data_IF_936059832633
#
_entry.id   IF_936059832633
#
_cell.length_a   1.000
_cell.length_b   1.000
_cell.length_c   1.000
_cell.angle_alpha   90.00
_cell.angle_beta   90.00
_cell.angle_gamma   90.00
#
_symmetry.space_group_name_H-M   'P 1'
#
loop_
_entity.id
_entity.type
_entity.pdbx_description
1 polymer ?
#
# COMPACT_ATOMS: atom_id res chain seq x y z
N UNK A 1 -3.32 -4.70 18.70
CA UNK A 1 -2.81 -5.69 17.59
C UNK A 1 -1.15 -5.27 17.40
N UNK A 2 -0.44 -6.22 17.51
CA UNK A 2 0.82 -7.09 17.26
C UNK A 2 1.08 -7.55 16.09
N UNK A 3 2.23 -6.45 15.35
CA UNK A 3 2.77 -7.09 13.94
C UNK A 3 3.97 -8.10 14.55
N UNK A 4 3.87 -9.87 13.80
CA UNK A 4 4.58 -10.94 14.19
C UNK A 4 5.05 -11.52 12.67
N UNK A 5 5.94 -12.09 12.84
CA UNK A 5 6.62 -12.59 11.67
C UNK A 5 6.09 -13.97 11.55
N UNK A 6 5.58 -14.44 10.48
CA UNK A 6 4.61 -15.79 10.29
C UNK A 6 5.24 -16.47 9.21
N UNK A 7 6.65 -17.23 9.27
CA UNK A 7 7.46 -17.63 8.15
C UNK A 7 5.96 -19.14 6.91
N UNK A 8 5.98 -19.17 6.18
CA UNK A 8 5.31 -19.42 5.04
C UNK A 8 3.90 -18.76 4.66
N UNK A 9 3.84 -18.07 4.71
CA UNK A 9 2.55 -16.54 4.29
C UNK A 9 3.56 -15.91 3.20
N UNK A 10 2.23 -15.36 2.43
CA UNK A 10 3.23 -14.44 0.88
C UNK A 10 3.81 -13.72 1.35
N UNK A 11 2.90 -12.47 2.60
CA UNK A 11 3.26 -11.28 3.76
C UNK A 11 4.62 -11.76 4.16
N UNK A 12 4.95 -12.42 4.73
CA UNK A 12 6.14 -13.07 6.18
C UNK A 12 5.45 -12.92 7.09
N UNK A 13 4.28 -11.85 7.08
CA UNK A 13 3.68 -10.95 8.34
C UNK A 13 2.18 -10.90 8.72
N UNK A 14 1.94 -11.08 9.52
CA UNK A 14 0.40 -10.80 9.92
C UNK A 14 0.28 -10.36 11.59
N UNK A 15 -0.78 -9.28 11.62
CA UNK A 15 -1.40 -8.86 12.74
C UNK A 15 -1.99 -9.81 13.08
N UNK A 16 -1.41 -9.90 14.37
CA UNK A 16 -2.61 -10.71 16.13
C UNK A 16 -2.93 -9.53 16.90
N UNK A 17 -4.54 -9.85 17.06
CA UNK A 17 -4.83 -9.69 18.51
C UNK A 17 -4.71 -10.22 19.53
N UNK A 18 -4.43 -10.02 20.53
CA UNK A 18 -4.60 -10.82 21.58
C UNK A 18 -4.95 -9.83 22.84
N UNK A 19 -6.23 -10.11 22.18
CA UNK A 19 -6.69 -9.63 23.93
C UNK A 19 -6.90 -10.14 24.90
N UNK A 20 -7.00 -9.94 26.11
CA UNK A 20 -6.88 -11.01 27.32
C UNK A 20 -7.87 -10.30 28.48
N UNK A 21 -9.24 -10.00 27.49
CA UNK A 21 -10.09 -9.87 28.30
C UNK A 21 -11.51 -10.52 29.60
N UNK A 22 -11.12 -10.70 30.95
CA UNK A 22 -11.13 -11.72 31.65
C UNK A 22 -12.44 -12.98 30.97
N UNK A 23 -13.28 -12.43 30.45
CA UNK A 23 -14.17 -13.57 29.81
C UNK A 23 -14.36 -14.00 28.39
N UNK A 24 -12.87 -13.18 27.54
CA UNK A 24 -13.40 -13.95 25.93
C UNK A 24 -11.96 -13.75 25.36
N UNK A 25 -11.21 -15.17 25.14
CA UNK A 25 -10.01 -15.09 24.38
C UNK A 25 -9.89 -15.06 23.23
N UNK A 26 -10.21 -13.58 23.10
CA UNK A 26 -9.98 -12.55 21.24
C UNK A 26 -8.88 -13.31 20.89
N UNK A 27 -7.92 -14.79 20.05
CA UNK A 27 -6.90 -14.44 19.28
C UNK A 27 -7.57 -14.35 17.83
N UNK A 28 -7.47 -13.12 17.23
CA UNK A 28 -7.60 -12.89 15.73
C UNK A 28 -6.68 -12.36 14.84
N UNK A 29 -6.20 -12.99 14.05
CA UNK A 29 -4.95 -12.84 13.01
C UNK A 29 -5.43 -12.47 11.80
N UNK A 30 -5.18 -11.45 11.18
CA UNK A 30 -5.21 -11.07 10.29
C UNK A 30 -4.25 -10.98 9.28
N UNK A 31 -3.97 -10.76 8.15
CA UNK A 31 -3.20 -10.31 6.55
C UNK A 31 -3.21 -8.87 6.70
N UNK A 32 -1.34 -8.28 6.59
CA UNK A 32 -1.40 -7.25 6.58
C UNK A 32 -2.06 -6.43 5.34
N UNK A 33 -2.67 -7.03 4.55
CA UNK A 33 -3.14 -6.38 3.72
C UNK A 33 -4.86 -6.66 3.36
N UNK A 34 -5.28 -6.88 4.53
CA UNK A 34 -6.37 -7.02 4.88
C UNK A 34 -7.14 -5.17 4.67
N UNK A 35 -8.36 -5.20 4.08
CA UNK A 35 -8.81 -4.06 3.53
C UNK A 35 -8.69 -3.30 2.64
N UNK A 36 -7.38 -3.75 1.96
CA UNK A 36 -6.54 -3.13 0.86
C UNK A 36 -7.28 -3.64 -0.62
N UNK A 37 -6.94 -3.29 -1.77
CA UNK A 37 -7.19 -4.05 -3.06
C UNK A 37 -6.10 -5.22 -3.10
N UNK A 38 -5.35 -5.06 -2.34
CA UNK A 38 -4.15 -6.51 -2.50
C UNK A 38 -4.89 -7.43 -1.81
N UNK A 39 -5.68 -7.44 -1.03
CA UNK A 39 -6.15 -8.13 0.18
C UNK A 39 -6.08 -10.42 -0.30
N UNK A 40 -6.64 -10.30 -1.56
CA UNK A 40 -6.77 -11.66 -2.14
C UNK A 40 -5.38 -11.91 -3.21
N UNK A 41 -4.70 -10.93 -3.56
CA UNK A 41 -3.78 -11.11 -3.92
C UNK A 41 -2.29 -11.94 -3.64
N UNK A 42 -1.63 -12.60 -4.38
CA UNK A 42 -0.74 -13.78 -4.23
C UNK A 42 0.54 -13.23 -4.44
N UNK A 43 0.39 -11.59 -4.38
CA UNK A 43 1.37 -10.86 -4.56
C UNK A 43 2.59 -10.46 -3.45
N UNK A 44 3.77 -10.76 -3.72
CA UNK A 44 5.00 -10.36 -2.57
C UNK A 44 4.82 -8.64 -1.69
N UNK A 45 4.55 -8.29 -0.99
CA UNK A 45 4.42 -7.25 -0.15
C UNK A 45 5.75 -5.82 -0.98
N UNK A 46 6.37 -6.35 -1.35
CA UNK A 46 7.60 -5.28 -2.23
C UNK A 46 6.85 -5.34 -3.41
N UNK A 47 6.08 -6.38 -4.17
CA UNK A 47 5.53 -5.59 -5.01
C UNK A 47 4.42 -4.92 -5.31
N UNK A 48 3.77 -5.33 -4.38
CA UNK A 48 2.60 -4.43 -3.73
C UNK A 48 3.27 -2.96 -3.63
N UNK A 49 3.92 -3.06 -2.72
CA UNK A 49 4.57 -1.40 -2.38
C UNK A 49 5.25 -0.73 -3.84
N UNK A 50 5.82 -1.63 -4.75
CA UNK A 50 6.07 -0.94 -6.18
C UNK A 50 5.36 -0.36 -7.09
N UNK A 51 4.45 -1.20 -6.99
CA UNK A 51 2.88 -0.94 -8.20
C UNK A 51 2.40 0.02 -7.40
N UNK A 52 2.08 0.32 -6.02
CA UNK A 52 1.39 1.72 -5.60
C UNK A 52 2.60 2.56 -5.38
N UNK A 53 3.63 2.76 -5.62
CA UNK A 53 4.48 3.88 -5.92
C UNK A 53 4.60 4.03 -7.06
N UNK A 54 4.66 3.22 -8.62
CA UNK A 54 4.15 3.84 -9.79
C UNK A 54 3.01 4.36 -9.90
N UNK A 55 1.83 3.48 -9.38
CA UNK A 55 0.54 4.72 -9.66
C UNK A 55 0.76 6.01 -9.15
N UNK A 56 0.96 6.40 -8.32
CA UNK A 56 1.03 7.37 -7.31
C UNK A 56 2.04 8.29 -7.78
N UNK A 57 3.37 7.77 -7.96
CA UNK A 57 4.89 8.58 -8.32
C UNK A 57 4.95 8.89 -9.58
N UNK A 58 5.05 7.75 -10.50
CA UNK A 58 4.70 8.09 -11.96
C UNK A 58 3.66 7.92 -13.25
N UNK A 59 2.91 7.18 -12.64
CA UNK A 59 2.16 7.69 -13.27
C UNK A 59 1.17 8.96 -13.34
N UNK A 60 1.27 9.27 -11.92
CA UNK A 60 0.61 10.09 -11.56
C UNK A 60 0.66 11.85 -12.54
N UNK A 61 2.43 11.79 -12.55
CA UNK A 61 3.32 13.31 -13.21
C UNK A 61 2.88 12.95 -14.57
N UNK A 62 3.03 12.28 -15.32
CA UNK A 62 3.10 11.93 -16.92
C UNK A 62 1.88 12.05 -17.22
N UNK A 63 0.75 11.24 -16.54
CA UNK A 63 -0.78 11.25 -16.94
C UNK A 63 -1.21 12.68 -16.58
N UNK A 64 -1.22 13.71 -15.55
CA UNK A 64 -1.86 14.60 -14.96
C UNK A 64 -1.34 15.65 -16.39
N UNK A 65 0.24 15.72 -16.47
CA UNK A 65 0.72 16.32 -17.23
C UNK A 65 0.19 16.20 -18.84
N UNK A 66 -0.10 15.26 -19.66
CA UNK A 66 -0.70 14.95 -20.50
C UNK A 66 -2.37 15.27 -20.50
N UNK A 67 -3.03 14.73 -19.61
CA UNK A 67 -4.28 14.52 -19.49
C UNK A 67 -4.99 16.40 -18.98
N UNK A 68 -4.02 17.24 -18.33
CA UNK A 68 -4.79 18.69 -18.10
C UNK A 68 -3.93 19.59 -18.89
N UNK A 69 -3.13 19.06 -20.21
CA UNK A 69 -2.84 19.52 -20.80
C UNK A 69 -1.79 20.73 -20.82
N UNK A 70 -1.06 21.06 -19.30
CA UNK A 70 -0.15 21.88 -18.60
C UNK A 70 0.94 22.04 -19.66
N UNK A 71 0.49 23.15 -20.17
CA UNK A 71 1.74 23.48 -21.16
C UNK A 71 2.59 24.39 -20.46
N UNK A 72 3.68 23.59 -20.33
CA UNK A 72 4.31 24.99 -19.49
C UNK A 72 4.89 26.52 -20.07
N UNK A 73 4.39 27.34 -19.96
CA UNK A 73 4.14 28.69 -20.16
C UNK A 73 5.36 29.02 -19.50
N UNK A 74 6.52 28.48 -19.59
CA UNK A 74 7.88 29.17 -18.94
C UNK A 74 7.75 30.66 -20.02
N UNK A 75 7.31 31.33 -19.91
CA UNK A 75 7.23 32.94 -20.57
C UNK A 75 8.64 33.18 -20.37
N UNK A 76 9.70 33.24 -21.79
CA UNK A 76 11.00 33.42 -21.75
C UNK A 76 10.62 35.21 -21.36
N UNK A 77 10.90 35.44 -19.94
CA UNK A 77 11.10 37.15 -19.47
C UNK A 77 12.75 37.35 -20.50
N UNK A 78 12.15 37.30 -21.82
CA UNK A 78 13.62 38.39 -22.35
C UNK A 78 13.23 39.68 -21.81
N UNK A 79 14.29 40.39 -21.18
CA UNK A 79 14.49 42.01 -20.86
C UNK A 79 16.06 42.02 -20.04
#
# INVERSE_FOLDING_TARGET
MRLQERKGTVDGYEWHCRNQSKDNRHDVVRSVRKGTWFRESKLAITIILRLTRYWFGKSMNAFVVNDLKVNNNRSQVGG
#
